data_IF_471445645370
#
_entry.id   IF_471445645370
#
_cell.length_a   1.000
_cell.length_b   1.000
_cell.length_c   1.000
_cell.angle_alpha   90.00
_cell.angle_beta   90.00
_cell.angle_gamma   90.00
#
_symmetry.space_group_name_H-M   'P 1'
#
loop_
_entity.id
_entity.type
_entity.pdbx_description
1 polymer ?
#
# COMPACT_ATOMS: atom_id res chain seq x y z
N UNK A 1 -43.47 -22.77 42.90
CA UNK A 1 -42.20 -23.36 41.94
C UNK A 1 -41.70 -21.98 41.16
N UNK A 2 -40.40 -22.38 40.58
CA UNK A 2 -40.12 -20.68 39.89
C UNK A 2 -40.73 -20.51 38.53
N UNK A 3 -41.20 -18.85 38.31
CA UNK A 3 -41.82 -18.81 37.07
C UNK A 3 -41.03 -19.08 36.12
N UNK A 4 -41.45 -19.16 34.96
CA UNK A 4 -40.62 -19.53 33.54
C UNK A 4 -40.04 -18.13 33.03
N UNK A 5 -40.68 -17.13 33.20
CA UNK A 5 -40.62 -16.38 32.64
C UNK A 5 -39.16 -15.30 33.23
N UNK A 6 -39.57 -14.60 34.72
CA UNK A 6 -38.49 -14.12 35.46
C UNK A 6 -38.96 -14.50 36.78
N UNK A 7 -37.54 -14.50 37.71
CA UNK A 7 -37.87 -14.91 39.28
C UNK A 7 -38.60 -13.83 40.08
N UNK A 8 -39.36 -13.25 41.00
CA UNK A 8 -40.72 -12.66 41.26
C UNK A 8 -41.07 -13.36 42.40
N UNK A 9 -41.34 -12.65 43.92
CA UNK A 9 -41.67 -12.37 44.68
C UNK A 9 -43.37 -12.83 44.84
N UNK A 10 -44.22 -13.77 45.41
CA UNK A 10 -45.44 -14.22 45.61
C UNK A 10 -46.16 -14.33 43.94
N UNK A 11 -45.03 -15.36 43.20
CA UNK A 11 -45.61 -16.08 42.22
C UNK A 11 -46.25 -17.64 42.58
N UNK A 12 -47.54 -17.78 42.59
CA UNK A 12 -48.24 -19.43 42.19
C UNK A 12 -48.14 -20.00 40.81
N UNK A 13 -46.88 -20.25 40.36
CA UNK A 13 -46.88 -21.01 38.79
C UNK A 13 -47.49 -22.58 39.10
N UNK A 14 -48.51 -22.37 38.33
CA UNK A 14 -49.47 -23.74 38.16
C UNK A 14 -48.73 -24.49 36.75
N UNK A 15 -48.33 -25.56 36.84
CA UNK A 15 -48.15 -26.80 35.66
C UNK A 15 -49.45 -27.35 34.99
N UNK A 16 -50.52 -26.55 35.02
CA UNK A 16 -51.77 -27.25 34.21
C UNK A 16 -51.44 -27.75 33.03
N UNK A 17 -51.09 -29.22 32.12
CA UNK A 17 -51.02 -29.72 31.01
C UNK A 17 -52.29 -29.58 29.69
N UNK A 18 -53.30 -29.83 30.87
CA UNK A 18 -54.75 -30.23 30.44
C UNK A 18 -55.54 -28.24 29.54
N UNK A 19 -55.06 -27.28 30.69
CA UNK A 19 -54.81 -25.81 30.14
C UNK A 19 -53.84 -25.30 29.71
N UNK A 20 -52.83 -26.04 29.39
CA UNK A 20 -51.99 -25.75 28.14
C UNK A 20 -52.47 -26.63 26.58
N UNK A 21 -53.07 -27.23 26.83
CA UNK A 21 -53.44 -28.01 25.47
C UNK A 21 -54.91 -27.52 25.14
N UNK A 22 -55.23 -26.90 25.82
CA UNK A 22 -56.37 -26.25 25.76
C UNK A 22 -56.31 -24.56 24.92
N UNK A 23 -55.43 -23.86 25.81
CA UNK A 23 -54.92 -22.58 24.86
C UNK A 23 -54.45 -22.91 23.66
N UNK A 24 -53.22 -24.02 22.94
CA UNK A 24 -52.80 -24.40 22.30
C UNK A 24 -53.69 -24.77 21.04
N UNK A 25 -55.17 -25.40 21.63
CA UNK A 25 -56.32 -25.51 20.58
C UNK A 25 -56.71 -24.59 20.34
N UNK A 26 -56.63 -23.20 20.75
CA UNK A 26 -57.46 -21.76 20.74
C UNK A 26 -57.46 -21.15 19.02
N UNK A 27 -58.68 -21.74 18.15
CA UNK A 27 -58.82 -20.60 16.96
C UNK A 27 -58.40 -19.53 17.47
N UNK A 28 -57.31 -18.99 16.57
CA UNK A 28 -56.86 -18.05 16.07
C UNK A 28 -56.78 -17.34 14.78
N UNK A 29 -56.67 -16.20 14.28
CA UNK A 29 -55.95 -15.35 12.76
C UNK A 29 -54.72 -15.29 13.30
N UNK A 30 -54.36 -14.73 12.01
CA UNK A 30 -52.96 -14.35 11.86
C UNK A 30 -52.68 -13.32 12.00
N UNK A 31 -51.52 -12.84 13.16
CA UNK A 31 -51.59 -11.57 13.42
C UNK A 31 -51.03 -10.57 12.40
N UNK A 32 -50.51 -10.78 11.36
CA UNK A 32 -50.06 -10.07 10.56
C UNK A 32 -50.98 -9.69 9.80
N UNK A 33 -52.51 -10.14 9.58
CA UNK A 33 -53.70 -9.74 9.22
C UNK A 33 -54.10 -8.52 10.13
N UNK A 34 -54.12 -8.52 11.60
CA UNK A 34 -54.39 -7.50 12.06
C UNK A 34 -53.77 -6.47 11.86
N UNK A 35 -52.68 -6.41 11.77
CA UNK A 35 -51.11 -5.17 11.15
C UNK A 35 -51.58 -4.36 9.78
N UNK A 36 -52.20 -5.08 9.07
CA UNK A 36 -52.61 -4.67 7.89
C UNK A 36 -53.90 -3.56 7.69
N UNK A 37 -54.94 -4.86 8.60
CA UNK A 37 -56.48 -4.43 8.84
C UNK A 37 -55.99 -2.64 9.05
N UNK A 38 -55.47 -2.55 10.38
CA UNK A 38 -55.49 -1.49 11.10
C UNK A 38 -54.69 -0.59 9.97
N UNK A 39 -53.70 -0.22 8.70
CA UNK A 39 -53.29 0.33 8.38
C UNK A 39 -53.65 0.36 6.95
N UNK A 40 -54.68 -0.16 6.39
CA UNK A 40 -55.09 -0.04 5.10
C UNK A 40 -56.58 0.92 4.68
N UNK A 41 -56.22 2.21 3.82
CA UNK A 41 -57.63 2.59 3.21
C UNK A 41 -58.09 1.45 2.05
N UNK A 42 -59.10 0.76 1.91
CA UNK A 42 -59.94 0.12 0.63
C UNK A 42 -59.21 -0.21 -1.11
N UNK A 43 -57.64 -0.29 -0.92
CA UNK A 43 -57.19 -0.99 -1.67
C UNK A 43 -57.22 -2.69 -2.08
N UNK A 44 -57.82 -3.32 -3.01
CA UNK A 44 -57.77 -4.77 -3.27
C UNK A 44 -56.76 -5.10 -3.11
N UNK A 45 -56.70 -6.35 -2.31
CA UNK A 45 -55.04 -6.91 -2.47
C UNK A 45 -55.39 -8.77 -2.19
N UNK A 46 -54.78 -8.72 -3.38
CA UNK A 46 -54.34 -9.95 -3.79
C UNK A 46 -53.62 -11.35 -2.58
N UNK A 47 -52.78 -10.48 -1.59
CA UNK A 47 -51.97 -10.99 -0.70
C UNK A 47 -52.80 -11.35 0.21
N UNK A 48 -53.91 -11.87 0.68
CA UNK A 48 -54.87 -12.08 2.10
C UNK A 48 -54.09 -13.40 2.33
N UNK A 49 -53.77 -13.19 3.70
CA UNK A 49 -53.45 -15.02 4.81
C UNK A 49 -55.01 -14.97 4.94
N UNK A 50 -55.76 -15.95 4.75
CA UNK A 50 -56.48 -16.91 5.59
C UNK A 50 -56.39 -17.86 6.84
N UNK A 51 -55.46 -17.43 7.32
CA UNK A 51 -54.69 -18.20 8.25
C UNK A 51 -56.12 -18.05 9.88
N UNK A 52 -56.56 -19.16 9.77
CA UNK A 52 -57.62 -19.39 11.01
C UNK A 52 -57.63 -21.27 11.55
N UNK A 53 -56.44 -21.26 12.37
CA UNK A 53 -56.02 -22.73 12.98
C UNK A 53 -55.67 -22.59 14.23
N UNK A 54 -54.96 -23.31 15.20
CA UNK A 54 -54.86 -23.32 16.73
C UNK A 54 -53.82 -22.70 16.36
N UNK A 55 -53.15 -21.46 17.81
CA UNK A 55 -52.16 -21.23 18.28
C UNK A 55 -51.11 -21.83 18.25
N UNK A 56 -51.20 -23.18 18.81
CA UNK A 56 -49.66 -23.51 18.68
C UNK A 56 -49.37 -24.24 17.47
N UNK A 57 -49.84 -24.05 16.17
CA UNK A 57 -49.41 -24.42 14.77
C UNK A 57 -49.17 -22.50 14.23
N UNK A 58 -49.18 -21.56 14.95
CA UNK A 58 -49.02 -20.23 14.36
C UNK A 58 -47.89 -20.03 14.52
N UNK A 59 -46.41 -20.37 14.99
CA UNK A 59 -45.36 -20.53 14.74
C UNK A 59 -44.66 -20.83 13.20
N UNK A 60 -44.94 -21.97 13.05
CA UNK A 60 -44.83 -22.34 11.95
C UNK A 60 -45.37 -21.91 10.88
N UNK A 61 -46.53 -21.17 11.00
CA UNK A 61 -47.03 -20.34 9.65
C UNK A 61 -46.54 -19.11 9.77
N UNK A 62 -46.38 -18.20 11.15
CA UNK A 62 -45.51 -16.90 10.60
C UNK A 62 -43.81 -17.29 9.99
N UNK A 63 -43.21 -18.68 10.10
CA UNK A 63 -41.93 -18.82 10.05
C UNK A 63 -41.72 -19.20 8.01
N UNK A 64 -43.05 -20.11 7.84
CA UNK A 64 -42.98 -21.05 6.72
C UNK A 64 -44.41 -20.74 5.54
N UNK A 65 -45.21 -20.08 6.10
CA UNK A 65 -46.29 -20.47 5.20
C UNK A 65 -46.89 -19.20 5.09
N UNK A 66 -46.94 -17.74 5.96
CA UNK A 66 -47.54 -16.17 6.24
C UNK A 66 -46.78 -16.21 5.15
N UNK A 67 -47.44 -15.71 3.49
CA UNK A 67 -47.29 -14.87 2.70
C UNK A 67 -47.24 -13.14 3.00
N UNK A 68 -48.29 -13.24 4.45
CA UNK A 68 -47.69 -11.73 4.46
C UNK A 68 -46.52 -11.68 5.56
N UNK A 69 -45.87 -10.91 4.43
CA UNK A 69 -44.13 -10.02 4.58
C UNK A 69 -44.79 -9.47 5.95
N UNK A 70 -43.69 -9.27 7.08
CA UNK A 70 -44.16 -8.14 8.08
C UNK A 70 -43.39 -6.69 7.85
N UNK A 71 -44.52 -6.33 7.53
CA UNK A 71 -43.00 -4.34 7.46
C UNK A 71 -41.68 -4.32 8.18
N UNK A 72 -42.13 -5.04 9.54
CA UNK A 72 -40.97 -5.13 9.81
C UNK A 72 -39.46 -6.17 9.75
N UNK A 73 -39.96 -7.10 8.35
CA UNK A 73 -39.58 -7.74 8.02
C UNK A 73 -39.05 -6.70 6.53
N UNK A 74 -39.72 -6.48 5.76
CA UNK A 74 -39.30 -5.37 4.64
C UNK A 74 -38.03 -4.28 4.72
N UNK A 75 -38.49 -4.12 6.29
CA UNK A 75 -37.69 -2.33 6.61
C UNK A 75 -36.42 -3.24 7.16
N UNK A 76 -36.26 -4.24 7.52
CA UNK A 76 -34.70 -5.24 7.83
C UNK A 76 -34.24 -5.34 6.64
N UNK A 77 -34.72 -5.76 5.31
CA UNK A 77 -34.38 -5.71 4.03
C UNK A 77 -33.67 -4.62 3.39
N UNK A 78 -34.77 -3.47 3.60
CA UNK A 78 -34.15 -2.55 2.70
C UNK A 78 -32.90 -1.65 3.67
N UNK A 79 -32.82 -1.85 5.35
CA UNK A 79 -31.58 -1.14 5.81
C UNK A 79 -30.24 -2.09 5.48
N UNK A 80 -30.89 -3.86 5.20
CA UNK A 80 -29.32 -4.46 4.71
C UNK A 80 -28.96 -3.60 2.98
N UNK A 81 -29.76 -3.75 2.46
CA UNK A 81 -29.61 -3.93 1.00
C UNK A 81 -28.70 -1.92 0.91
N UNK A 82 -29.38 -1.38 1.87
CA UNK A 82 -29.12 0.03 1.65
C UNK A 82 -27.46 -0.10 2.52
N UNK A 83 -27.18 -0.85 3.49
CA UNK A 83 -25.98 -0.62 4.05
C UNK A 83 -25.03 -1.65 2.86
N UNK A 84 -25.43 -2.23 2.51
CA UNK A 84 -23.78 -3.19 0.84
C UNK A 84 -24.42 -2.52 -0.23
N UNK A 85 -25.10 -1.01 -0.37
CA UNK A 85 -24.86 -0.41 -1.40
C UNK A 85 -24.04 0.45 -0.94
N UNK A 86 -24.18 0.91 0.42
CA UNK A 86 -22.90 2.00 0.80
C UNK A 86 -21.52 1.58 0.73
N UNK A 87 -21.46 -0.09 1.33
CA UNK A 87 -20.55 -0.54 1.20
C UNK A 87 -19.76 -0.85 -0.37
N UNK A 88 -20.75 -1.52 -1.36
CA UNK A 88 -20.05 -1.14 -2.85
C UNK A 88 -19.71 -0.31 -3.70
N UNK A 89 -20.29 1.14 -3.12
CA UNK A 89 -19.92 2.50 -3.36
C UNK A 89 -18.50 2.41 -3.10
N UNK A 90 -18.43 2.74 -1.81
CA UNK A 90 -17.16 3.05 -0.62
C UNK A 90 -16.13 2.13 -1.48
N UNK A 91 -16.04 0.55 -1.77
CA UNK A 91 -15.25 -0.19 -2.55
C UNK A 91 -14.99 0.42 -4.14
N UNK A 92 -15.74 0.70 -4.74
CA UNK A 92 -15.82 1.28 -6.27
C UNK A 92 -15.40 2.31 -6.19
N UNK A 93 -15.19 3.61 -5.54
CA UNK A 93 -14.49 5.01 -5.47
C UNK A 93 -12.97 4.32 -4.75
N UNK A 94 -13.17 3.96 -3.53
CA UNK A 94 -11.29 3.84 -2.61
C UNK A 94 -10.64 2.80 -3.71
N UNK A 95 -10.87 1.57 -4.30
CA UNK A 95 -10.17 0.64 -5.81
C UNK A 95 -9.33 1.51 -6.82
N UNK A 96 -9.70 2.45 -7.03
CA UNK A 96 -8.78 3.12 -7.94
C UNK A 96 -7.51 4.07 -7.43
N UNK A 97 -7.78 4.37 -6.28
CA UNK A 97 -7.17 5.24 -5.36
C UNK A 97 -6.18 4.67 -4.77
N UNK A 98 -6.13 3.22 -4.32
CA UNK A 98 -5.91 1.87 -3.27
C UNK A 98 -5.01 1.97 -5.09
N UNK A 99 -5.18 1.36 -6.28
CA UNK A 99 -4.47 0.98 -6.97
C UNK A 99 -3.40 1.94 -7.84
N UNK A 100 -4.06 3.22 -7.97
CA UNK A 100 -3.17 4.54 -7.67
C UNK A 100 -1.82 4.73 -7.14
N UNK A 101 -2.17 4.76 -6.11
CA UNK A 101 -1.31 4.64 -4.27
C UNK A 101 -0.19 3.59 -5.19
N UNK A 102 -0.49 2.07 -4.92
CA UNK A 102 0.47 1.45 -5.54
C UNK A 102 1.53 1.22 -6.48
N UNK A 103 0.86 1.77 -7.19
CA UNK A 103 1.17 2.19 -8.51
C UNK A 103 2.49 3.24 -8.35
N UNK A 104 2.23 4.11 -7.74
CA UNK A 104 3.22 5.36 -6.98
C UNK A 104 4.58 4.98 -6.49
N UNK A 105 3.82 4.08 -5.28
CA UNK A 105 4.60 3.30 -4.35
C UNK A 105 5.67 2.57 -5.01
N UNK A 106 5.20 1.93 -5.92
CA UNK A 106 6.41 1.06 -6.68
C UNK A 106 6.97 1.58 -7.79
N UNK A 107 6.76 2.84 -8.44
CA UNK A 107 7.90 3.38 -9.19
C UNK A 107 8.71 4.72 -8.36
N UNK A 108 8.25 5.22 -7.10
CA UNK A 108 9.31 5.75 -6.44
C UNK A 108 10.29 4.96 -5.86
N UNK A 109 10.01 3.71 -5.30
CA UNK A 109 10.87 2.69 -5.08
C UNK A 109 11.61 2.16 -5.81
N UNK A 110 11.86 1.95 -6.94
CA UNK A 110 12.21 1.93 -8.86
C UNK A 110 13.34 3.08 -8.78
N UNK A 111 12.80 4.32 -8.38
CA UNK A 111 13.70 5.41 -8.72
C UNK A 111 14.90 5.64 -7.39
N UNK A 112 14.27 5.19 -6.23
CA UNK A 112 15.48 5.49 -5.08
C UNK A 112 16.40 4.22 -5.62
N UNK A 113 15.90 3.01 -6.10
CA UNK A 113 17.57 2.02 -6.68
C UNK A 113 17.99 3.03 -7.56
N UNK A 114 17.56 3.13 -8.55
CA UNK A 114 18.17 3.96 -9.97
C UNK A 114 18.90 4.80 -8.66
N UNK A 115 18.76 5.77 -8.29
CA UNK A 115 19.43 6.46 -7.46
C UNK A 115 20.51 6.47 -6.76
N UNK A 116 20.63 5.29 -5.72
CA UNK A 116 21.48 4.57 -5.38
C UNK A 116 22.47 3.95 -6.05
N UNK A 117 22.16 3.07 -7.40
CA UNK A 117 22.95 2.93 -8.22
C UNK A 117 23.86 4.31 -8.90
N UNK A 118 23.45 4.80 -9.41
CA UNK A 118 23.98 6.22 -10.10
C UNK A 118 25.04 6.87 -8.89
N UNK A 119 24.49 7.43 -7.67
CA UNK A 119 25.80 7.87 -6.43
C UNK A 119 26.68 6.85 -6.61
N UNK A 120 26.59 5.49 -6.41
CA UNK A 120 27.77 4.63 -6.17
C UNK A 120 28.87 4.76 -7.28
N UNK A 121 28.07 4.55 -8.75
CA UNK A 121 28.59 5.35 -9.99
C UNK A 121 29.81 6.42 -9.94
N UNK A 122 29.11 7.38 -9.58
CA UNK A 122 29.78 8.65 -9.09
C UNK A 122 30.83 9.11 -8.34
N UNK A 123 30.79 8.09 -6.99
CA UNK A 123 31.81 7.35 -6.56
C UNK A 123 33.14 7.06 -6.96
N UNK A 124 32.65 6.08 -7.78
CA UNK A 124 33.44 5.32 -8.67
C UNK A 124 34.46 6.44 -9.47
N UNK A 125 34.08 7.12 -10.00
CA UNK A 125 34.67 7.91 -11.20
C UNK A 125 35.23 9.15 -10.04
N UNK A 126 34.77 9.61 -9.17
CA UNK A 126 35.55 10.50 -8.92
C UNK A 126 36.87 9.89 -7.61
N UNK A 127 36.61 8.73 -7.36
CA UNK A 127 38.22 7.89 -6.92
C UNK A 127 39.14 7.92 -8.39
N UNK A 128 38.60 7.33 -9.43
CA UNK A 128 39.55 7.14 -10.66
C UNK A 128 39.91 8.82 -10.78
N UNK A 129 38.86 9.70 -11.05
CA UNK A 129 39.58 10.78 -11.90
C UNK A 129 40.75 11.64 -10.42
N UNK A 130 40.46 11.13 -9.05
CA UNK A 130 41.63 11.33 -7.92
C UNK A 130 42.96 10.44 -7.93
N UNK A 131 42.87 9.19 -8.89
CA UNK A 131 44.11 8.45 -9.49
C UNK A 131 44.62 9.03 -10.26
N UNK A 132 44.12 9.51 -11.47
CA UNK A 132 44.57 10.49 -12.48
C UNK A 132 45.49 11.28 -12.28
N UNK A 133 44.30 12.45 -11.44
CA UNK A 133 45.24 13.32 -11.12
C UNK A 133 46.66 13.10 -10.52
N UNK A 134 46.58 12.19 -9.44
CA UNK A 134 47.98 11.74 -8.46
C UNK A 134 49.06 11.45 -9.67
N UNK A 135 48.74 10.65 -10.59
CA UNK A 135 49.19 10.13 -11.85
C UNK A 135 50.16 11.27 -12.25
N UNK A 136 49.02 12.21 -13.02
CA UNK A 136 49.49 13.76 -13.77
C UNK A 136 50.13 14.41 -12.84
N UNK A 137 50.09 14.55 -11.07
CA UNK A 137 51.22 14.79 -10.81
C UNK A 137 52.76 14.21 -10.54
N UNK A 138 52.96 12.88 -10.69
CA UNK A 138 53.58 12.58 -11.01
C UNK A 138 54.47 12.40 -12.30
N UNK A 139 53.83 12.79 -13.37
CA UNK A 139 54.51 13.17 -14.80
C UNK A 139 55.00 14.29 -14.82
N UNK A 140 54.12 15.04 -13.81
CA UNK A 140 54.96 16.75 -14.06
C UNK A 140 56.24 16.90 -12.92
N UNK A 141 56.29 16.29 -12.38
CA UNK A 141 57.22 16.10 -11.31
C UNK A 141 58.80 15.38 -11.85
N UNK A 142 58.56 13.99 -13.06
CA UNK A 142 58.99 13.50 -14.11
C UNK A 142 59.56 14.39 -14.71
N UNK A 143 58.83 15.37 -15.39
CA UNK A 143 59.54 16.23 -16.65
C UNK A 143 59.94 17.30 -15.89
N UNK A 144 59.82 17.66 -14.86
CA UNK A 144 60.52 18.44 -14.52
C UNK A 144 62.08 18.37 -14.71
N UNK A 145 62.20 16.94 -13.53
CA UNK A 145 63.18 16.65 -13.23
C UNK A 145 64.20 16.25 -14.56
N UNK A 146 63.19 16.07 -15.50
CA UNK A 146 64.37 15.81 -17.55
C UNK A 146 65.02 16.68 -17.88
N UNK A 147 63.60 18.09 -17.63
CA UNK A 147 63.87 19.31 -18.01
C UNK A 147 65.30 19.94 -17.35
N UNK A 148 65.98 19.66 -16.04
CA UNK A 148 66.42 20.12 -15.21
C UNK A 148 67.61 19.18 -15.73
N UNK A 149 67.75 17.82 -16.34
CA UNK A 149 68.79 17.56 -16.52
C UNK A 149 69.31 18.16 -18.24
N UNK A 150 68.14 18.15 -19.15
CA UNK A 150 68.70 18.47 -20.44
C UNK A 150 69.50 19.69 -20.42
N UNK A 151 68.82 21.17 -19.18
CA UNK A 151 69.79 22.02 -18.81
C UNK A 151 71.04 22.02 -18.86
N UNK A 152 71.55 21.02 -17.70
CA UNK A 152 73.02 20.58 -17.46
C UNK A 152 73.52 19.97 -18.34
N UNK A 153 72.95 18.90 -19.22
CA UNK A 153 73.44 18.71 -20.61
C UNK A 153 74.00 19.49 -21.14
N UNK A 154 73.19 20.66 -21.92
CA UNK A 154 73.35 21.68 -22.33
C UNK A 154 74.35 22.52 -21.93
N UNK A 155 74.61 23.10 -20.78
CA UNK A 155 75.55 23.68 -19.98
C UNK A 155 77.22 22.71 -20.61
N UNK A 156 77.20 21.31 -19.98
CA UNK A 156 78.30 20.62 -20.60
C UNK A 156 78.70 20.81 -21.23
N UNK A 157 78.05 20.22 -22.79
CA UNK A 157 78.41 20.48 -23.96
C UNK A 157 78.92 22.11 -24.03
N UNK A 158 78.63 23.10 -23.84
CA UNK A 158 78.98 24.52 -24.14
C UNK A 158 80.18 24.73 -23.31
N UNK A 159 80.50 24.21 -22.19
CA UNK A 159 81.99 24.38 -21.51
C UNK A 159 82.76 23.52 -22.29
N UNK A 160 82.41 22.11 -22.51
CA UNK A 160 83.40 21.72 -23.10
C UNK A 160 83.44 22.22 -25.10
N UNK A 161 82.91 22.29 -25.60
CA UNK A 161 82.83 22.93 -26.72
C UNK A 161 84.04 24.61 -26.74
N UNK A 162 83.79 25.63 -25.66
CA UNK A 162 84.95 26.71 -24.97
C UNK A 162 86.34 25.81 -24.93
N UNK A 163 86.60 25.10 -23.95
CA UNK A 163 87.65 24.21 -24.27
C UNK A 163 88.12 23.81 -25.06
N UNK A 164 88.09 23.29 -26.08
CA UNK A 164 88.24 22.81 -27.48
C UNK A 164 88.61 23.63 -27.77
N UNK A 165 87.82 24.86 -28.00
CA UNK A 165 88.09 25.70 -28.83
C UNK A 165 89.40 26.91 -28.26
N UNK A 166 89.67 26.89 -27.10
CA UNK A 166 90.64 27.28 -26.53
C UNK A 166 91.91 26.59 -26.77
N UNK A 167 91.84 25.26 -26.93
CA UNK A 167 93.04 24.45 -27.55
C UNK A 167 93.58 24.37 -28.68
N UNK A 168 92.65 24.50 -29.08
CA UNK A 168 92.92 24.66 -31.50
C UNK A 168 93.53 26.03 -31.27
N UNK A 169 93.02 27.08 -30.10
CA UNK A 169 93.61 28.51 -30.08
C UNK A 169 95.09 28.42 -29.87
N UNK A 170 95.74 27.48 -28.80
CA UNK A 170 96.60 27.49 -28.35
C UNK A 170 97.86 26.56 -29.22
N UNK A 171 97.50 25.35 -30.10
CA UNK A 171 98.05 24.57 -30.85
C UNK A 171 97.99 25.73 -32.24
N UNK A 172 97.42 26.42 -32.78
CA UNK A 172 97.64 27.70 -33.76
C UNK A 172 98.39 28.58 -33.38
N UNK A 173 98.89 28.76 -32.10
CA UNK A 173 99.82 29.48 -31.76
C UNK A 173 101.04 29.04 -31.79
N UNK A 174 101.01 27.83 -31.36
CA UNK A 174 102.51 27.08 -31.34
C UNK A 174 103.07 26.63 -33.08
N UNK A 175 101.98 26.61 -33.65
CA UNK A 175 102.56 25.81 -34.70
C UNK A 175 103.13 27.19 -36.17
N UNK A 176 102.63 28.68 -35.45
CA UNK A 176 102.92 30.21 -36.21
C UNK A 176 104.57 29.88 -35.98
N UNK A 177 105.11 29.58 -35.00
CA UNK A 177 106.18 30.28 -34.01
C UNK A 177 107.75 29.16 -34.55
N UNK A 178 106.91 28.07 -35.30
CA UNK A 178 108.11 27.06 -36.03
C UNK A 178 107.86 26.98 -37.56
#
# INVERSE_FOLDING_TARGET
>A
GKCPIQQHDHCEFVKDKSLRQQVSDLLVTCPRQYDLKKNQSKEEHENECNYKRKIGEMKDHLDNSCRLISIQHIILLVKELQSQLQAEKLQTVLSPFLRKHFKIKKKKEELRKMNLKSNAEIETLKESDNEKNKEIQQLKQCQNAFDIRVIKLEEILKSNNDEQLKQIAKLNVRIFYF
#
